data_IF_523583005728
#
_entry.id   IF_523583005728
#
_cell.length_a   1.000
_cell.length_b   1.000
_cell.length_c   1.000
_cell.angle_alpha   90.00
_cell.angle_beta   90.00
_cell.angle_gamma   90.00
#
_symmetry.space_group_name_H-M   'P 1'
#
loop_
_entity.id
_entity.type
_entity.pdbx_description
1 polymer ?
#
# COMPACT_ATOMS: atom_id res chain seq x y z
N UNK A 1 17.05 -10.19 -0.69
CA UNK A 1 16.23 -10.52 0.33
C UNK A 1 14.73 -9.87 0.06
N UNK A 2 13.93 -10.66 -0.11
CA UNK A 2 12.48 -10.43 0.02
C UNK A 2 11.68 -10.77 1.29
N UNK A 3 10.94 -9.76 1.97
CA UNK A 3 9.91 -10.10 3.13
C UNK A 3 8.44 -10.17 2.54
N UNK A 4 8.12 -10.93 2.69
CA UNK A 4 6.51 -11.47 2.03
C UNK A 4 5.81 -11.44 3.29
N UNK A 5 4.31 -10.47 3.03
CA UNK A 5 3.59 -10.65 4.46
C UNK A 5 2.58 -11.08 4.27
N UNK A 6 2.29 -12.29 4.99
CA UNK A 6 1.01 -13.33 4.59
C UNK A 6 0.20 -13.64 5.47
N UNK A 7 -0.83 -13.43 5.15
CA UNK A 7 -2.34 -13.61 5.96
C UNK A 7 -2.58 -14.73 6.33
N UNK A 8 -2.66 -15.55 5.01
CA UNK A 8 -3.70 -16.76 4.93
C UNK A 8 -4.44 -16.76 3.80
N UNK A 9 -5.11 -15.45 3.75
CA UNK A 9 -6.01 -15.09 2.58
C UNK A 9 -5.57 -15.48 1.23
N UNK A 10 -6.29 -15.83 0.51
CA UNK A 10 -6.40 -15.70 -0.90
C UNK A 10 -5.31 -14.70 -1.71
N UNK A 11 -5.25 -13.40 -1.70
CA UNK A 11 -4.45 -12.45 -2.07
C UNK A 11 -3.09 -13.18 -1.69
N UNK A 12 -2.34 -12.92 -0.39
CA UNK A 12 -1.41 -13.15 0.10
C UNK A 12 -0.91 -14.63 0.02
N UNK A 13 -1.80 -15.88 -0.21
CA UNK A 13 -1.46 -17.17 -0.65
C UNK A 13 -0.97 -17.03 -1.81
N UNK A 14 -1.62 -16.60 -2.95
CA UNK A 14 -1.36 -16.15 -3.83
C UNK A 14 0.21 -15.54 -4.80
N UNK A 15 0.29 -14.17 -3.75
CA UNK A 15 1.08 -13.35 -3.85
C UNK A 15 2.56 -14.85 -2.85
N UNK A 16 2.58 -15.47 -2.12
CA UNK A 16 3.38 -16.03 -1.72
C UNK A 16 3.82 -17.50 -2.91
N UNK A 17 3.01 -18.19 -3.42
CA UNK A 17 2.96 -18.99 -4.84
C UNK A 17 4.21 -18.38 -5.61
N UNK A 18 3.40 -17.00 -6.18
CA UNK A 18 4.63 -16.09 -6.97
C UNK A 18 5.53 -16.37 -6.75
N UNK A 19 6.06 -15.30 -5.59
CA UNK A 19 6.99 -15.11 -5.10
C UNK A 19 8.35 -16.27 -5.16
N UNK A 20 7.45 -17.71 -4.45
CA UNK A 20 8.50 -18.78 -4.36
C UNK A 20 8.77 -19.61 -6.33
N UNK A 21 8.00 -19.29 -7.29
CA UNK A 21 8.04 -19.09 -8.35
C UNK A 21 9.06 -18.77 -8.76
N UNK A 22 9.38 -17.01 -8.62
CA UNK A 22 9.85 -16.10 -9.04
C UNK A 22 11.63 -16.41 -8.68
N UNK A 23 11.70 -16.77 -6.84
CA UNK A 23 12.64 -17.35 -6.92
C UNK A 23 13.76 -18.28 -7.54
N UNK A 24 13.04 -19.36 -7.58
CA UNK A 24 13.24 -20.36 -8.82
C UNK A 24 14.54 -19.72 -9.93
N UNK A 25 13.77 -18.71 -10.74
CA UNK A 25 14.33 -17.89 -11.57
C UNK A 25 15.91 -16.88 -11.26
N UNK A 26 15.56 -15.84 -10.46
CA UNK A 26 15.70 -14.72 -9.95
C UNK A 26 16.56 -15.13 -8.68
N UNK A 27 16.93 -15.99 -8.17
CA UNK A 27 18.21 -16.42 -7.29
C UNK A 27 17.63 -15.47 -6.07
N UNK A 28 16.87 -14.94 -5.53
CA UNK A 28 16.62 -14.11 -3.90
C UNK A 28 16.44 -15.02 -3.01
N UNK A 29 16.56 -14.45 -1.70
CA UNK A 29 15.97 -14.82 -0.39
C UNK A 29 14.51 -14.29 -0.22
N UNK A 30 13.95 -15.43 0.11
CA UNK A 30 12.10 -14.81 0.61
C UNK A 30 12.66 -15.65 1.97
N UNK A 31 11.93 -14.91 3.31
CA UNK A 31 11.17 -14.77 4.00
C UNK A 31 10.01 -14.06 4.27
N UNK A 32 8.82 -15.06 4.77
CA UNK A 32 7.60 -14.98 5.33
C UNK A 32 7.60 -14.31 6.81
N UNK A 33 6.43 -13.08 6.53
CA UNK A 33 5.78 -12.81 7.57
C UNK A 33 4.48 -12.74 8.13
N UNK A 34 3.95 -13.62 9.25
CA UNK A 34 2.56 -13.34 9.27
C UNK A 34 2.29 -12.63 10.77
N UNK A 35 1.44 -11.88 11.25
CA UNK A 35 1.01 -11.18 12.04
C UNK A 35 -0.19 -11.54 12.36
N UNK A 36 -0.27 -12.54 13.51
CA UNK A 36 -1.64 -12.45 14.81
C UNK A 36 -1.94 -10.94 15.35
N UNK A 37 -3.07 -10.48 15.28
CA UNK A 37 -3.54 -9.16 15.52
C UNK A 37 -4.55 -9.26 16.89
N UNK A 38 -4.34 -10.27 17.54
CA UNK A 38 -5.08 -10.67 18.74
C UNK A 38 -6.29 -10.42 18.63
N UNK A 39 -6.91 -10.16 17.57
CA UNK A 39 -8.58 -9.10 17.75
C UNK A 39 -9.29 -11.11 17.20
N UNK A 40 -9.17 -11.70 16.89
CA UNK A 40 -9.94 -13.08 16.46
C UNK A 40 -10.06 -14.34 17.21
N UNK A 41 -9.45 -14.35 17.91
CA UNK A 41 -8.83 -15.58 18.74
C UNK A 41 -8.74 -16.72 18.25
N UNK A 42 -9.41 -18.15 18.35
CA UNK A 42 -9.30 -19.52 17.15
C UNK A 42 -9.05 -19.46 16.29
N UNK A 43 -9.88 -18.25 15.43
CA UNK A 43 -9.94 -18.36 14.03
C UNK A 43 -8.58 -17.67 13.26
N UNK A 44 -7.53 -17.12 14.19
CA UNK A 44 -7.01 -16.25 13.95
C UNK A 44 -5.46 -17.11 14.31
N UNK A 45 -5.51 -17.93 15.35
CA UNK A 45 -4.86 -19.39 15.50
C UNK A 45 -4.43 -20.22 14.08
N UNK A 46 -6.00 -20.84 13.58
CA UNK A 46 -6.25 -21.09 12.46
C UNK A 46 -5.44 -20.60 11.10
N UNK A 47 -5.30 -19.90 10.57
CA UNK A 47 -4.71 -18.65 9.91
C UNK A 47 -2.93 -19.04 10.57
N UNK A 48 -2.91 -18.51 11.61
CA UNK A 48 -1.37 -19.35 11.70
C UNK A 48 -1.04 -20.37 11.35
N UNK A 49 -1.67 -21.00 11.59
CA UNK A 49 -1.64 -22.63 11.38
C UNK A 49 -1.47 -22.76 9.62
N UNK A 50 -2.59 -22.63 9.42
CA UNK A 50 -2.43 -22.97 8.06
C UNK A 50 -1.56 -21.91 7.14
N UNK A 51 -0.54 -20.82 7.70
CA UNK A 51 0.71 -20.12 7.01
C UNK A 51 1.99 -21.05 7.18
N UNK A 52 1.65 -21.48 8.32
CA UNK A 52 2.95 -22.08 9.03
C UNK A 52 2.77 -23.88 8.32
N UNK A 53 1.82 -24.04 7.81
CA UNK A 53 2.14 -25.54 6.87
C UNK A 53 2.19 -25.54 5.87
N UNK A 54 2.03 -24.43 5.73
CA UNK A 54 2.38 -23.81 3.81
C UNK A 54 3.42 -23.60 3.81
N UNK A 55 4.10 -22.69 4.72
CA UNK A 55 5.72 -22.36 4.40
C UNK A 55 6.70 -23.82 4.98
N UNK A 56 6.54 -24.25 5.52
CA UNK A 56 7.14 -25.75 5.51
C UNK A 56 7.01 -26.43 3.95
N UNK A 57 5.55 -26.66 3.25
CA UNK A 57 5.21 -27.29 2.48
C UNK A 57 5.83 -26.62 1.53
N UNK A 58 6.53 -25.13 1.09
CA UNK A 58 7.08 -24.69 0.58
C UNK A 58 8.41 -24.42 0.66
N UNK A 59 9.10 -24.76 1.72
CA UNK A 59 10.49 -24.82 1.81
C UNK A 59 10.64 -23.29 2.43
N UNK A 60 10.37 -22.51 2.99
CA UNK A 60 9.86 -20.69 3.03
C UNK A 60 10.18 -20.32 4.30
N UNK A 61 11.04 -19.77 4.68
CA UNK A 61 11.33 -19.22 6.18
C UNK A 61 10.28 -18.44 6.59
N UNK A 62 9.45 -18.66 7.83
CA UNK A 62 8.07 -18.20 8.47
C UNK A 62 9.08 -17.15 9.76
N UNK A 63 8.15 -16.26 10.11
CA UNK A 63 8.33 -15.39 11.32
C UNK A 63 6.68 -14.97 11.57
N UNK A 64 6.83 -15.98 12.58
CA UNK A 64 5.34 -15.29 13.19
C UNK A 64 5.28 -14.12 13.97
N UNK A 65 4.47 -13.33 14.02
CA UNK A 65 4.56 -12.42 15.49
C UNK A 65 2.97 -12.28 15.66
N UNK A 66 2.73 -12.29 16.82
CA UNK A 66 1.59 -12.31 18.18
C UNK A 66 1.53 -10.24 18.64
N UNK A 67 0.67 -9.99 18.20
CA UNK A 67 0.91 -8.35 18.80
C UNK A 67 -0.71 -7.96 19.25
N UNK A 68 -1.17 -7.26 20.55
CA UNK A 68 -2.53 -7.14 20.74
C UNK A 68 -2.56 -5.49 20.46
N UNK A 69 -3.24 -5.65 19.30
CA UNK A 69 -3.75 -4.23 18.09
C UNK A 69 -4.22 -3.84 18.87
N UNK A 70 -5.28 -4.29 19.75
CA UNK A 70 -6.56 -3.57 20.34
C UNK A 70 -5.92 -2.40 21.34
N UNK A 71 -4.85 -3.51 22.43
CA UNK A 71 -4.41 -2.48 23.28
C UNK A 71 -3.50 -1.38 22.57
N UNK A 72 -2.87 -1.98 21.88
CA UNK A 72 -2.05 -0.41 21.28
C UNK A 72 -2.84 0.39 20.37
N UNK A 73 -3.85 0.55 20.08
CA UNK A 73 -5.06 1.11 19.49
C UNK A 73 -5.71 2.36 20.31
N UNK A 74 -5.86 1.49 21.49
CA UNK A 74 -6.27 2.65 23.01
C UNK A 74 -4.89 3.43 23.67
N UNK A 75 -3.62 2.67 23.56
CA UNK A 75 -2.46 3.90 23.63
C UNK A 75 -2.52 5.02 22.94
N UNK A 76 -2.28 4.05 21.95
CA UNK A 76 -1.98 4.98 20.91
C UNK A 76 -3.22 6.35 20.47
N UNK A 77 -4.07 5.79 20.89
CA UNK A 77 -5.64 6.96 20.62
C UNK A 77 -5.74 7.18 19.14
N UNK A 78 -5.71 5.38 18.42
CA UNK A 78 -5.75 5.06 16.95
C UNK A 78 -7.19 4.36 16.90
N UNK A 79 -7.68 4.55 15.47
CA UNK A 79 -8.47 3.44 15.17
C UNK A 79 -8.23 1.85 15.07
N UNK A 80 -8.71 0.95 15.06
CA UNK A 80 -7.88 -0.42 14.92
C UNK A 80 -7.54 -0.39 13.73
N UNK A 81 -7.63 0.30 12.35
CA UNK A 81 -7.20 -0.20 11.13
C UNK A 81 -5.63 0.40 11.48
N UNK A 82 -6.37 1.96 11.71
CA UNK A 82 -4.61 2.65 12.08
C UNK A 82 -3.96 1.92 12.44
N UNK A 83 -4.37 1.73 13.93
CA UNK A 83 -3.15 0.47 14.84
C UNK A 83 -2.12 -0.73 14.29
N UNK A 84 -3.44 -1.27 13.55
CA UNK A 84 -2.67 -2.77 12.57
C UNK A 84 -2.34 -2.24 11.84
N UNK A 85 -1.98 -1.13 10.76
CA UNK A 85 -1.47 -0.78 9.68
C UNK A 85 0.24 -0.16 10.36
N UNK A 86 0.02 0.23 11.57
CA UNK A 86 1.37 1.21 12.23
C UNK A 86 2.01 -0.17 12.53
N UNK A 87 1.53 -1.32 13.16
CA UNK A 87 1.87 -2.44 14.28
C UNK A 87 2.24 -3.42 12.68
N UNK A 88 1.89 -3.55 11.82
CA UNK A 88 2.45 -4.59 10.37
C UNK A 88 3.42 -3.92 9.74
N UNK A 89 3.33 -2.14 9.54
CA UNK A 89 4.56 -1.36 9.15
C UNK A 89 5.83 -1.64 9.93
N UNK A 90 5.71 -1.52 11.27
CA UNK A 90 6.72 -1.64 12.25
C UNK A 90 7.15 -2.92 12.24
N UNK A 91 6.89 -4.37 12.14
CA UNK A 91 7.40 -5.59 12.05
C UNK A 91 8.04 -5.85 10.85
N UNK A 92 7.38 -5.51 9.80
CA UNK A 92 7.98 -5.34 8.49
C UNK A 92 9.23 -4.97 7.87
N UNK A 93 9.22 -3.43 8.61
CA UNK A 93 10.48 -3.07 8.22
C UNK A 93 11.79 -3.14 9.61
N UNK A 94 11.14 -4.05 10.23
CA UNK A 94 12.02 -4.10 11.24
C UNK A 94 12.70 -5.79 11.19
N UNK A 95 12.06 -6.69 10.10
CA UNK A 95 12.16 -8.23 9.76
C UNK A 95 13.12 -7.63 8.68
N UNK A 96 12.66 -6.41 7.67
CA UNK A 96 13.35 -6.21 7.16
C UNK A 96 15.28 -6.15 6.65
N UNK A 97 14.95 -5.22 8.30
CA UNK A 97 16.44 -4.52 8.07
C UNK A 97 17.16 -5.90 8.85
N UNK A 98 16.78 -6.50 9.64
CA UNK A 98 17.41 -7.99 10.53
C UNK A 98 17.90 -8.54 9.52
N UNK A 99 17.04 -8.94 8.64
CA UNK A 99 17.26 -10.08 7.43
C UNK A 99 18.08 -9.45 6.25
N UNK A 100 18.53 -8.18 6.20
CA UNK A 100 19.26 -7.31 5.10
C UNK A 100 18.24 -7.26 4.30
N UNK A 101 16.49 -6.89 4.05
CA UNK A 101 15.79 -6.84 3.03
C UNK A 101 16.12 -6.37 2.51
N UNK A 102 15.69 -5.90 0.73
CA UNK A 102 15.32 -5.06 0.22
C UNK A 102 14.45 -4.62 -0.80
N UNK A 103 13.25 -5.43 -0.32
CA UNK A 103 11.79 -5.26 -0.79
C UNK A 103 10.75 -6.00 0.57
N UNK A 104 9.88 -5.26 0.41
CA UNK A 104 8.64 -5.61 0.95
C UNK A 104 7.48 -6.24 0.34
N UNK A 105 7.34 -7.07 0.46
CA UNK A 105 6.01 -7.69 -0.75
C UNK A 105 4.42 -7.40 -0.47
N UNK A 106 3.64 -6.50 -0.56
CA UNK A 106 2.12 -6.95 -0.48
C UNK A 106 1.17 -7.25 -1.05
N UNK A 107 0.56 -7.93 -0.45
CA UNK A 107 -0.64 -8.93 -1.51
C UNK A 107 -1.93 -7.90 -2.31
N UNK A 108 -1.39 -6.16 -2.24
CA UNK A 108 -2.45 -5.28 -2.86
C UNK A 108 -2.69 -5.75 -4.26
N UNK A 109 -4.03 -6.09 -4.29
CA UNK A 109 -4.16 -6.39 -6.12
C UNK A 109 -5.20 -5.29 -6.57
N UNK A 110 -5.73 -5.28 -7.80
CA UNK A 110 -6.43 -4.44 -8.55
C UNK A 110 -7.88 -3.43 -8.15
N UNK A 111 -8.35 -4.53 -7.47
CA UNK A 111 -9.60 -3.92 -6.70
C UNK A 111 -9.47 -3.75 -5.50
N UNK A 112 -8.62 -3.30 -4.79
CA UNK A 112 -8.00 -2.59 -3.66
C UNK A 112 -7.47 -1.04 -4.14
N UNK A 113 -7.07 -1.68 -5.11
CA UNK A 113 -6.55 -0.07 -6.18
C UNK A 113 -7.74 1.14 -6.46
N UNK A 114 -9.13 0.30 -6.93
CA UNK A 114 -10.23 0.61 -7.05
C UNK A 114 -10.67 1.13 -6.13
N UNK A 115 -11.30 0.76 -5.03
CA UNK A 115 -11.30 0.59 -3.73
C UNK A 115 -10.19 2.01 -3.20
N UNK A 116 -9.70 2.40 -3.08
CA UNK A 116 -8.77 3.29 -2.99
C UNK A 116 -9.02 4.87 -3.22
N UNK A 117 -9.36 4.49 -4.65
CA UNK A 117 -9.40 5.52 -5.76
C UNK A 117 -10.89 6.16 -5.64
N UNK A 118 -11.62 5.02 -5.13
CA UNK A 118 -13.24 5.34 -4.86
C UNK A 118 -13.04 6.76 -3.55
N UNK A 119 -12.73 5.90 -2.47
CA UNK A 119 -12.38 6.88 -1.73
C UNK A 119 -11.58 7.69 -1.32
N UNK A 120 -10.49 7.98 -2.01
CA UNK A 120 -10.10 8.81 -1.94
C UNK A 120 -10.96 10.18 -2.92
N UNK A 121 -11.59 10.06 -4.46
CA UNK A 121 -12.11 10.72 -4.81
C UNK A 121 -13.72 10.81 -4.43
N UNK A 122 -14.04 10.44 -3.18
CA UNK A 122 -15.17 10.62 -2.11
C UNK A 122 -14.68 11.79 -0.90
N UNK A 123 -13.58 11.89 -0.64
CA UNK A 123 -12.95 12.85 0.22
C UNK A 123 -12.60 13.90 -0.47
N UNK A 124 -12.45 14.20 -1.51
CA UNK A 124 -11.45 15.36 -1.96
C UNK A 124 -9.91 14.99 -2.18
N UNK A 125 -9.38 14.54 -3.05
CA UNK A 125 -7.96 14.47 -3.36
C UNK A 125 -7.13 15.00 -4.77
N UNK A 126 -6.15 15.18 -4.04
CA UNK A 126 -5.24 16.06 -5.82
C UNK A 126 -4.67 15.12 -6.56
N UNK A 127 -3.93 15.26 -7.64
CA UNK A 127 -3.40 14.46 -8.26
C UNK A 127 -2.81 13.14 -8.26
N UNK A 128 -1.89 13.34 -7.17
CA UNK A 128 -1.10 11.71 -6.24
C UNK A 128 -2.75 11.24 -5.68
N UNK A 129 -3.37 11.48 -5.31
CA UNK A 129 -4.37 10.81 -4.51
C UNK A 129 -5.12 9.92 -5.41
N UNK A 130 -5.66 10.57 -6.41
CA UNK A 130 -6.18 9.66 -8.09
C UNK A 130 -4.91 8.85 -8.55
N UNK A 131 -3.93 8.64 -8.23
CA UNK A 131 -3.12 7.63 -8.66
C UNK A 131 -3.34 6.44 -7.70
N UNK A 132 -3.89 6.22 -6.74
CA UNK A 132 -3.99 5.49 -5.78
C UNK A 132 -3.14 4.61 -4.85
N UNK A 133 -3.03 3.19 -4.63
CA UNK A 133 -1.74 2.54 -4.68
C UNK A 133 -0.41 2.67 -5.58
N UNK A 134 0.34 3.26 -4.77
CA UNK A 134 1.89 2.92 -5.55
C UNK A 134 2.11 1.39 -5.90
N UNK A 135 2.39 1.04 -7.06
CA UNK A 135 3.40 -0.40 -7.07
C UNK A 135 4.60 -0.48 -6.14
N UNK A 136 5.45 0.75 -6.42
CA UNK A 136 6.61 0.78 -5.49
C UNK A 136 6.12 1.90 -4.58
N UNK A 137 6.40 1.78 -3.31
CA UNK A 137 6.70 2.96 -2.53
C UNK A 137 7.98 3.04 -1.49
N UNK A 138 9.10 3.07 -1.71
CA UNK A 138 10.34 2.75 -0.87
C UNK A 138 10.98 1.40 -1.19
N UNK A 139 10.51 0.69 0.07
CA UNK A 139 11.16 -0.83 0.34
C UNK A 139 10.10 -1.92 0.14
N UNK A 140 8.41 -0.81 0.15
CA UNK A 140 7.55 -1.88 -0.12
C UNK A 140 7.10 -2.16 -1.89
N UNK A 141 6.69 -3.39 -2.19
CA UNK A 141 6.09 -3.50 -3.90
C UNK A 141 4.85 -4.94 -3.00
N UNK A 142 4.35 -4.21 -4.68
CA UNK A 142 3.01 -4.93 -4.52
C UNK A 142 2.42 -5.56 -5.81
N UNK A 143 3.76 -6.23 -6.07
CA UNK A 143 3.57 -7.37 -7.29
C UNK A 143 2.10 -7.47 -8.14
N UNK A 144 1.30 -7.68 -7.37
CA UNK A 144 -0.28 -8.07 -7.76
C UNK A 144 -0.93 -6.88 -7.76
N UNK A 145 -0.14 -5.86 -8.01
CA UNK A 145 -1.30 -4.60 -7.78
C UNK A 145 -2.31 -4.44 -9.04
N UNK A 146 -1.37 -5.13 -10.64
CA UNK A 146 -1.99 -5.14 -11.23
C UNK A 146 -3.02 -6.35 -11.98
N UNK A 147 -3.32 -7.49 -10.73
CA UNK A 147 -4.31 -8.25 -11.12
C UNK A 147 -5.18 -7.79 -10.33
N UNK A 148 -6.91 -8.78 -11.15
CA UNK A 148 -8.24 -8.70 -10.15
C UNK A 148 -8.15 -9.35 -9.64
N UNK A 149 -8.53 -9.35 -8.75
CA UNK A 149 -9.09 -10.59 -7.65
C UNK A 149 -9.65 -11.90 -8.08
N UNK A 150 -10.52 -11.70 -9.24
CA UNK A 150 -10.85 -12.87 -9.62
C UNK A 150 -9.79 -13.69 -10.95
N UNK A 151 -8.60 -13.08 -11.26
CA UNK A 151 -7.63 -14.23 -11.81
C UNK A 151 -7.17 -14.45 -10.76
N UNK A 152 -6.89 -14.00 -9.14
CA UNK A 152 -5.91 -14.55 -8.24
C UNK A 152 -6.92 -15.52 -7.92
N UNK A 153 -8.33 -15.60 -7.79
CA UNK A 153 -9.37 -16.52 -7.28
C UNK A 153 -9.38 -17.99 -8.29
N UNK A 154 -9.13 -17.79 -9.58
CA UNK A 154 -9.11 -18.43 -10.70
C UNK A 154 -7.73 -19.21 -10.89
N UNK A 155 -6.79 -18.87 -10.63
CA UNK A 155 -5.01 -19.21 -10.18
C UNK A 155 -5.01 -20.32 -8.91
N UNK A 156 -5.76 -19.67 -7.95
CA UNK A 156 -5.49 -20.68 -6.73
C UNK A 156 -6.78 -21.80 -6.46
N UNK A 157 -7.37 -21.80 -7.48
CA UNK A 157 -8.52 -23.22 -8.07
C UNK A 157 -7.48 -23.94 -9.10
N UNK A 158 -7.10 -23.26 -9.99
CA UNK A 158 -6.67 -24.37 -11.50
C UNK A 158 -5.53 -24.40 -10.61
N UNK A 159 -4.68 -24.40 -9.52
CA UNK A 159 -3.77 -24.82 -8.69
C UNK A 159 -3.77 -25.92 -7.40
N UNK A 160 -4.92 -25.96 -7.76
CA UNK A 160 -6.01 -26.72 -5.73
C UNK A 160 -4.82 -25.98 -5.00
N UNK A 161 -5.09 -24.84 -4.54
CA UNK A 161 -4.54 -24.34 -3.52
C UNK A 161 -5.34 -23.79 -2.82
N UNK A 162 -5.34 -23.88 -1.71
CA UNK A 162 -6.75 -23.75 -0.44
C UNK A 162 -6.01 -22.16 0.11
N UNK A 163 -6.96 -21.25 0.72
CA UNK A 163 -6.40 -20.59 1.45
C UNK A 163 -7.49 -20.05 2.75
N UNK A 164 -7.02 -19.04 3.38
CA UNK A 164 -8.32 -18.88 4.40
C UNK A 164 -9.39 -18.14 4.13
N UNK A 165 -10.86 -18.03 4.74
CA UNK A 165 -11.29 -17.08 4.20
C UNK A 165 -11.86 -16.21 5.89
N UNK A 166 -11.75 -15.19 5.40
CA UNK A 166 -12.06 -14.11 6.26
C UNK A 166 -13.76 -13.79 6.62
N UNK A 167 -14.73 -14.05 7.16
CA UNK A 167 -15.97 -13.80 7.56
C UNK A 167 -15.99 -12.26 7.65
N UNK A 168 -15.17 -11.56 8.37
CA UNK A 168 -15.05 -10.49 8.37
C UNK A 168 -15.04 -8.66 7.08
N UNK A 169 -14.42 -9.95 6.19
CA UNK A 169 -14.70 -9.27 4.97
C UNK A 169 -16.03 -9.11 4.32
N UNK A 170 -16.91 -10.13 4.88
CA UNK A 170 -18.56 -9.51 4.79
C UNK A 170 -19.51 -8.52 5.82
N UNK A 171 -19.13 -7.93 6.41
CA UNK A 171 -19.65 -6.75 7.42
C UNK A 171 -19.26 -5.34 6.78
N UNK A 172 -20.53 -4.66 6.80
CA UNK A 172 -20.27 -3.57 6.38
C UNK A 172 -19.64 -2.34 7.28
N UNK A 173 -19.21 -2.31 8.65
CA UNK A 173 -18.70 -1.60 9.50
C UNK A 173 -17.97 -0.70 8.72
N UNK A 174 -17.02 -1.45 8.15
CA UNK A 174 -16.10 -0.08 7.23
C UNK A 174 -16.66 0.19 5.53
N UNK A 175 -15.92 1.71 5.58
CA UNK A 175 -16.06 1.89 4.62
C UNK A 175 -15.85 1.35 3.33
N UNK A 176 -14.63 0.38 3.69
CA UNK A 176 -13.62 0.10 2.00
C UNK A 176 -14.46 -1.04 2.00
N UNK A 177 -15.05 -1.77 3.07
CA UNK A 177 -15.85 -3.18 2.86
C UNK A 177 -16.98 -2.82 2.01
N UNK A 178 -17.89 -1.20 2.58
CA UNK A 178 -19.25 -1.24 1.65
C UNK A 178 -18.82 -0.89 0.30
N UNK A 179 -17.67 -0.05 -0.17
CA UNK A 179 -17.12 0.13 -1.77
C UNK A 179 -17.02 -1.28 -2.11
N UNK A 180 -16.33 -2.19 -1.36
CA UNK A 180 -16.30 -3.76 -2.01
C UNK A 180 -17.07 -4.39 -2.19
N UNK A 181 -18.06 -4.62 -1.09
CA UNK A 181 -19.50 -5.12 -1.51
C UNK A 181 -20.59 -5.23 -1.89
N UNK A 182 -20.78 -3.10 -2.39
CA UNK A 182 -21.71 -3.09 -2.95
C UNK A 182 -21.70 -2.14 -4.10
N UNK A 183 -20.51 -0.73 -3.77
CA UNK A 183 -20.04 0.02 -5.00
C UNK A 183 -19.40 -0.49 -6.22
N UNK A 184 -18.73 -1.40 -5.85
CA UNK A 184 -18.03 -1.80 -7.38
C UNK A 184 -18.55 -2.92 -8.06
N UNK A 185 -19.49 -4.09 -7.24
CA UNK A 185 -19.95 -4.71 -7.92
C UNK A 185 -21.22 -3.93 -8.67
N UNK A 186 -21.90 -2.88 -8.11
CA UNK A 186 -23.24 -2.64 -8.90
C UNK A 186 -22.44 -1.46 -9.99
N UNK A 187 -21.15 -1.35 -10.14
CA UNK A 187 -20.27 -0.68 -11.16
C UNK A 187 -20.00 -1.69 -12.42
N UNK A 188 -20.05 -2.29 -12.21
CA UNK A 188 -19.25 -3.99 -12.98
C UNK A 188 -20.58 -4.27 -13.79
N UNK A 189 -21.74 -4.62 -12.72
CA UNK A 189 -23.04 -4.91 -13.42
C UNK A 189 -23.69 -4.32 -14.11
N UNK A 190 -24.06 -3.16 -13.89
CA UNK A 190 -24.94 -1.67 -13.98
C UNK A 190 -24.14 -0.83 -15.22
N UNK A 191 -23.33 -0.69 -15.01
CA UNK A 191 -22.18 0.15 -15.55
C UNK A 191 -21.31 -0.15 -16.50
N UNK A 192 -20.54 -0.88 -16.40
CA UNK A 192 -19.29 -1.71 -17.14
C UNK A 192 -18.72 -2.34 -17.00
N UNK A 193 -18.79 -3.66 -16.92
CA UNK A 193 -18.03 -4.58 -16.80
C UNK A 193 -16.67 -5.07 -16.38
N UNK A 194 -16.07 -3.80 -16.95
CA UNK A 194 -14.60 -3.72 -17.23
C UNK A 194 -14.00 -2.29 -16.03
N UNK A 195 -15.41 -2.13 -15.31
CA UNK A 195 -14.59 -0.56 -14.59
C UNK A 195 -13.50 -0.62 -13.57
N UNK A 196 -13.31 -1.65 -12.68
CA UNK A 196 -11.96 -1.97 -11.97
C UNK A 196 -10.62 -1.88 -13.08
N UNK A 197 -10.68 -2.76 -13.80
CA UNK A 197 -9.62 -2.56 -14.85
C UNK A 197 -9.51 -1.09 -15.82
N UNK A 198 -10.55 -0.14 -15.88
CA UNK A 198 -10.62 1.37 -16.83
C UNK A 198 -9.91 2.35 -15.09
N UNK A 199 -10.49 1.91 -13.77
CA UNK A 199 -10.25 2.85 -13.03
C UNK A 199 -8.66 2.47 -12.74
N UNK A 200 -7.91 1.51 -13.07
CA UNK A 200 -6.16 0.75 -13.19
C UNK A 200 -5.60 1.72 -14.17
N UNK A 201 -6.09 1.74 -15.28
CA UNK A 201 -5.70 2.57 -16.15
C UNK A 201 -4.93 3.67 -15.96
N UNK A 202 -6.77 4.08 -15.45
CA UNK A 202 -6.61 5.78 -14.88
C UNK A 202 -5.18 6.14 -14.05
N UNK A 203 -6.04 5.29 -13.21
CA UNK A 203 -4.90 5.44 -12.41
C UNK A 203 -3.32 5.40 -12.30
N UNK A 204 -2.76 4.88 -12.81
CA UNK A 204 -1.61 4.63 -13.89
C UNK A 204 -1.21 5.90 -15.31
N UNK A 205 -2.09 6.28 -15.77
CA UNK A 205 -2.13 7.30 -16.37
C UNK A 205 -1.58 8.62 -15.25
N UNK A 206 -2.27 8.72 -14.23
CA UNK A 206 -2.33 10.03 -13.23
C UNK A 206 -1.07 9.89 -12.07
N UNK A 207 -0.25 8.36 -12.23
CA UNK A 207 0.48 7.71 -11.59
C UNK A 207 1.66 8.98 -12.28
N UNK A 208 1.62 8.45 -13.92
CA UNK A 208 2.69 8.71 -15.10
C UNK A 208 3.26 10.36 -14.90
N UNK A 209 1.77 10.64 -14.81
CA UNK A 209 1.65 12.83 -14.37
C UNK A 209 1.94 13.12 -13.70
N UNK A 210 1.69 12.19 -12.94
CA UNK A 210 2.18 12.94 -11.39
C UNK A 210 3.59 13.14 -11.50
N UNK A 211 4.37 11.32 -11.50
CA UNK A 211 5.74 11.56 -11.65
C UNK A 211 6.41 12.43 -12.34
N UNK A 212 6.26 13.07 -13.52
CA UNK A 212 7.00 14.08 -14.54
C UNK A 212 6.17 15.37 -13.66
N UNK A 213 5.23 15.87 -13.31
CA UNK A 213 5.03 17.36 -12.12
C UNK A 213 6.17 17.36 -10.88
N UNK A 214 6.32 15.92 -9.96
CA UNK A 214 7.32 15.75 -9.12
C UNK A 214 8.91 15.98 -9.63
N UNK A 215 9.31 15.72 -10.91
CA UNK A 215 10.38 16.16 -11.46
C UNK A 215 10.84 17.30 -11.85
N UNK A 216 9.19 18.10 -12.35
CA UNK A 216 9.60 19.66 -12.78
C UNK A 216 9.75 20.76 -11.29
N UNK A 217 8.44 19.95 -10.30
CA UNK A 217 8.91 20.83 -8.83
C UNK A 217 10.20 20.69 -8.72
N UNK A 218 10.72 19.71 -8.73
CA UNK A 218 12.04 19.01 -8.00
C UNK A 218 13.36 19.87 -8.64
N UNK A 219 12.99 20.07 -10.17
CA UNK A 219 14.05 20.90 -10.98
C UNK A 219 13.98 22.07 -10.46
N UNK A 220 12.46 22.77 -10.37
CA UNK A 220 12.15 24.17 -9.72
C UNK A 220 12.82 24.26 -8.34
N UNK A 221 12.63 23.28 -7.43
CA UNK A 221 13.43 23.79 -6.17
C UNK A 221 14.90 23.72 -6.38
N UNK A 222 15.56 22.76 -6.70
CA UNK A 222 17.14 22.93 -7.10
C UNK A 222 17.57 24.45 -7.42
N UNK A 223 16.74 24.91 -8.60
CA UNK A 223 17.17 26.39 -8.76
C UNK A 223 16.66 27.17 -8.04
N UNK A 224 15.53 27.43 -7.58
CA UNK A 224 14.83 28.62 -6.59
C UNK A 224 14.73 28.14 -5.45
N UNK A 225 15.08 27.32 -4.78
CA UNK A 225 15.26 27.09 -3.34
C UNK A 225 16.49 27.15 -2.54
N UNK A 226 16.54 28.18 -1.87
CA UNK A 226 18.01 28.02 -0.85
C UNK A 226 17.73 28.09 0.67
N UNK A 227 18.71 26.97 1.07
CA UNK A 227 18.33 27.26 2.49
C UNK A 227 18.99 28.58 2.99
N UNK A 228 18.03 28.96 4.25
CA UNK A 228 18.54 30.09 5.17
C UNK A 228 19.64 29.93 6.06
N UNK A 229 20.48 31.06 5.24
CA UNK A 229 21.44 31.41 5.95
C UNK A 229 22.18 31.34 7.52
N UNK A 230 20.65 32.39 7.62
CA UNK A 230 20.79 32.33 9.52
C UNK A 230 20.14 30.64 10.18
N UNK A 231 20.59 31.08 11.45
CA UNK A 231 20.10 29.43 12.30
C UNK A 231 18.68 28.98 12.50
N UNK A 232 18.31 30.46 12.11
CA UNK A 232 16.68 30.17 11.91
C UNK A 232 16.32 28.95 11.05
N UNK A 233 15.27 28.27 11.46
CA UNK A 233 14.53 26.76 10.23
C UNK A 233 14.13 27.81 9.43
N UNK A 234 14.12 27.55 8.10
CA UNK A 234 13.34 28.10 6.83
C UNK A 234 14.66 27.89 5.09
N UNK A 235 13.86 28.64 4.47
CA UNK A 235 14.34 27.96 3.26
C UNK A 235 14.02 29.68 2.68
N UNK A 236 14.90 30.12 1.42
CA UNK A 236 14.85 31.19 1.21
C UNK A 236 14.38 31.23 -1.24
N UNK A 237 13.41 31.80 -1.42
CA UNK A 237 12.85 31.52 -2.92
C UNK A 237 13.51 32.57 -3.59
N UNK A 238 13.91 32.57 -4.68
CA UNK A 238 15.30 33.27 -5.58
C UNK A 238 13.57 33.56 -6.59
N UNK A 239 13.60 34.82 -6.31
CA UNK A 239 12.11 35.06 -7.08
C UNK A 239 12.22 35.44 -8.93
N UNK A 240 13.71 35.88 -9.19
CA UNK A 240 13.50 35.99 -10.87
C UNK A 240 13.72 34.41 -11.12
N UNK A 241 14.26 33.24 -10.53
CA UNK A 241 13.73 31.82 -10.95
C UNK A 241 12.25 31.40 -10.85
N UNK A 242 11.90 31.19 -9.72
CA UNK A 242 11.01 31.03 -9.07
C UNK A 242 9.68 31.77 -10.17
N UNK A 243 9.90 32.80 -10.61
CA UNK A 243 8.50 33.43 -11.99
C UNK A 243 8.56 32.80 -13.25
N UNK A 244 9.94 32.55 -13.51
CA UNK A 244 9.96 31.86 -14.50
C UNK A 244 9.70 30.46 -14.95
N UNK A 245 8.79 29.79 -13.77
CA UNK A 245 8.76 28.53 -13.88
C UNK A 245 7.04 28.44 -14.13
N UNK A 246 6.33 27.91 -14.47
CA UNK A 246 5.18 27.50 -14.90
C UNK A 246 4.27 27.17 -13.33
N UNK A 247 3.17 28.41 -13.31
CA UNK A 247 2.17 28.72 -12.44
C UNK A 247 1.77 27.52 -11.47
N UNK A 248 1.69 26.31 -12.17
CA UNK A 248 1.31 24.69 -11.70
C UNK A 248 2.48 24.34 -11.09
N UNK A 249 3.97 24.63 -11.58
CA UNK A 249 5.10 23.84 -10.79
C UNK A 249 5.17 24.62 -9.61
N UNK A 250 4.88 25.97 -9.23
CA UNK A 250 5.23 26.63 -8.48
C UNK A 250 4.05 26.91 -7.01
N UNK A 251 3.14 26.54 -7.25
CA UNK A 251 1.61 25.72 -6.42
C UNK A 251 2.17 24.67 -5.88
N UNK A 252 2.60 23.59 -6.52
CA UNK A 252 3.26 22.54 -6.08
C UNK A 252 3.97 22.59 -4.91
N UNK A 253 5.75 23.19 -5.73
CA UNK A 253 6.47 23.39 -4.88
C UNK A 253 6.29 24.35 -3.45
N UNK A 254 5.49 25.40 -3.53
CA UNK A 254 5.30 25.71 -2.48
C UNK A 254 4.16 25.57 -1.40
N UNK A 255 2.95 24.24 -2.13
CA UNK A 255 2.39 23.18 -1.01
C UNK A 255 3.82 22.29 -0.40
N UNK A 256 4.67 22.15 -1.04
CA UNK A 256 5.72 20.73 -0.66
C UNK A 256 6.52 21.86 0.75
N UNK A 257 7.17 22.76 0.16
CA UNK A 257 7.73 23.88 1.41
C UNK A 257 6.73 23.96 2.53
N UNK A 258 5.65 24.17 2.59
CA UNK A 258 4.69 24.72 3.81
C UNK A 258 4.76 22.98 4.07
N UNK A 259 4.34 22.14 3.50
CA UNK A 259 4.13 20.64 4.34
C UNK A 259 5.61 20.25 4.98
N UNK A 260 6.52 20.78 4.17
CA UNK A 260 7.72 20.45 4.71
C UNK A 260 7.87 21.37 6.24
N UNK A 261 7.67 22.34 6.43
CA UNK A 261 7.74 23.75 7.32
C UNK A 261 6.69 23.48 9.11
N UNK A 262 5.57 22.62 8.05
CA UNK A 262 4.24 22.57 9.09
C UNK A 262 4.79 21.25 10.26
N UNK A 263 5.79 20.25 9.38
CA UNK A 263 5.99 19.13 10.07
C UNK A 263 4.47 18.03 9.38
N UNK A 264 3.79 18.51 8.72
CA UNK A 264 2.35 17.61 8.47
C UNK A 264 2.20 17.61 7.12
N UNK A 265 1.24 16.91 6.22
CA UNK A 265 0.72 16.85 5.01
C UNK A 265 -0.62 17.16 4.84
N UNK A 266 -1.52 17.00 6.21
CA UNK A 266 -2.86 17.29 6.48
C UNK A 266 -3.23 18.60 6.67
N UNK A 267 -4.26 19.10 6.61
CA UNK A 267 -4.92 20.17 6.70
C UNK A 267 -3.73 21.68 6.15
N UNK A 268 -3.54 21.31 4.96
CA UNK A 268 -2.53 22.66 4.16
C UNK A 268 -3.21 22.86 2.81
N UNK A 269 -3.78 23.43 2.47
CA UNK A 269 -5.11 23.86 1.58
C UNK A 269 -3.63 24.73 0.88
#
# INVERSE_FOLDING_TARGET
HVIAGVSGGADSVCLLFMLVKLQKEMRFGLTVVHIHHGLRGESADADENYVRALCEKLDVELLAFHEDVGRYAKEQKLTLEEAGRNVRRHIFEEVCHRKNGTRIALAHHQNDNAETLLWNLSRGCGLKGIGGISPVDGKYIRPLLGVRRQEIEEYLKENNIDYCTDETNLEDHYTRNRLRNHVIPYLEREINPRAVSHMADTMEQMRTVWAFMEEEVEKCRKYCVKPKQDKADGVVILEEGFRSVNETVRTFLIHELLCETAGRKKDIE
#
